data_IF_164867420772
#
_entry.id   IF_164867420772
#
_cell.length_a   1.000
_cell.length_b   1.000
_cell.length_c   1.000
_cell.angle_alpha   90.00
_cell.angle_beta   90.00
_cell.angle_gamma   90.00
#
_symmetry.space_group_name_H-M   'P 1'
#
loop_
_entity.id
_entity.type
_entity.pdbx_description
1 polymer ?
#
# COMPACT_ATOMS: atom_id res chain seq x y z
N UNK A 1 -21.43 -6.42 -8.25
CA UNK A 1 -20.05 -5.38 -9.41
C UNK A 1 -19.14 -6.15 -9.55
N UNK A 2 -18.89 -6.05 -11.03
CA UNK A 2 -17.23 -6.99 -11.19
C UNK A 2 -15.79 -5.67 -11.25
N UNK A 3 -15.22 -6.27 -10.53
CA UNK A 3 -13.63 -5.24 -10.28
C UNK A 3 -12.23 -5.99 -10.77
N UNK A 4 -12.18 -5.29 -11.37
CA UNK A 4 -11.05 -5.48 -12.50
C UNK A 4 -9.30 -5.47 -11.12
N UNK A 5 -8.63 -5.68 -10.99
CA UNK A 5 -7.05 -5.80 -10.30
C UNK A 5 -5.90 -5.98 -10.49
N UNK A 6 -5.68 -4.96 -11.95
CA UNK A 6 -4.11 -5.09 -12.57
C UNK A 6 -3.17 -4.93 -11.27
N UNK A 7 -2.22 -5.70 -11.18
CA UNK A 7 -1.19 -5.80 -10.76
C UNK A 7 -1.80 -6.72 -8.63
N UNK A 8 -2.86 -7.18 -8.87
CA UNK A 8 -3.64 -7.39 -7.78
C UNK A 8 -3.20 -8.82 -6.62
N UNK A 9 -1.58 -9.51 -6.98
CA UNK A 9 -1.17 -10.23 -6.32
C UNK A 9 -0.30 -9.98 -5.66
N UNK A 10 0.02 -8.62 -5.22
CA UNK A 10 0.92 -7.92 -4.51
C UNK A 10 -0.28 -8.24 -2.86
N UNK A 11 0.85 -7.46 -2.27
CA UNK A 11 0.16 -7.58 -0.62
C UNK A 11 -1.12 -6.63 -0.61
N UNK A 12 -1.57 -5.19 -1.06
CA UNK A 12 -2.59 -4.72 -1.50
C UNK A 12 -3.66 -5.58 -1.96
N UNK A 13 -3.17 -5.94 -3.46
CA UNK A 13 -4.21 -6.59 -3.70
C UNK A 13 -4.46 -7.81 -3.39
N UNK A 14 -4.20 -8.98 -2.54
CA UNK A 14 -4.55 -9.72 -2.10
C UNK A 14 -5.26 -9.25 -0.69
N UNK A 15 -5.36 -8.28 -0.02
CA UNK A 15 -6.36 -7.76 0.99
C UNK A 15 -7.51 -7.34 0.15
N UNK A 16 -7.96 -6.82 -1.04
CA UNK A 16 -8.90 -6.18 -1.83
C UNK A 16 -9.29 -7.30 -2.05
N UNK A 17 -8.54 -8.65 -3.04
CA UNK A 17 -8.99 -9.26 -3.27
C UNK A 17 -10.12 -10.46 -2.22
N UNK A 18 -9.52 -10.58 -1.42
CA UNK A 18 -9.86 -11.05 -0.20
C UNK A 18 -11.13 -10.47 0.33
N UNK A 19 -10.92 -9.23 0.47
CA UNK A 19 -12.61 -8.59 1.14
C UNK A 19 -13.75 -8.27 -0.38
N UNK A 20 -13.41 -7.80 -1.13
CA UNK A 20 -14.29 -7.84 -2.34
C UNK A 20 -15.01 -9.09 -2.68
N UNK A 21 -13.71 -10.26 -3.32
CA UNK A 21 -14.40 -11.43 -3.27
C UNK A 21 -15.65 -11.92 -1.76
N UNK A 22 -15.11 -11.80 -0.53
CA UNK A 22 -16.08 -12.14 0.64
C UNK A 22 -17.39 -11.18 0.47
N UNK A 23 -17.02 -9.32 0.23
CA UNK A 23 -18.30 -9.00 0.01
C UNK A 23 -19.29 -9.42 -1.49
N UNK A 24 -18.82 -10.84 -2.07
CA UNK A 24 -19.58 -11.22 -2.92
C UNK A 24 -19.76 -10.72 -3.87
N UNK A 25 -18.74 -9.97 -4.71
CA UNK A 25 -18.06 -9.25 -5.86
C UNK A 25 -17.10 -10.40 -6.49
N UNK A 26 -17.65 -9.71 -8.39
CA UNK A 26 -16.68 -10.59 -8.72
C UNK A 26 -15.32 -10.20 -8.86
N UNK A 27 -14.48 -10.49 -8.57
CA UNK A 27 -13.02 -9.64 -8.60
C UNK A 27 -11.82 -10.51 -9.81
N UNK A 28 -11.77 -9.78 -10.74
CA UNK A 28 -10.73 -10.23 -11.89
C UNK A 28 -9.40 -9.69 -11.88
N UNK A 29 -7.99 -10.54 -11.45
CA UNK A 29 -7.21 -10.14 -10.52
C UNK A 29 -6.01 -10.18 -12.62
N UNK A 30 -5.34 -9.12 -12.70
CA UNK A 30 -4.38 -9.31 -14.18
C UNK A 30 -3.34 -9.04 -12.95
N UNK A 31 -2.19 -10.30 -13.59
CA UNK A 31 -0.79 -11.01 -13.25
C UNK A 31 0.03 -11.59 -14.28
N UNK A 32 1.33 -11.21 -13.98
CA UNK A 32 1.79 -11.82 -15.15
C UNK A 32 2.13 -13.86 -15.12
N UNK A 33 1.70 -14.05 -13.82
CA UNK A 33 1.77 -15.39 -13.54
C UNK A 33 0.30 -15.73 -12.64
N UNK A 34 -0.96 -15.93 -13.68
CA UNK A 34 -1.87 -16.86 -13.19
C UNK A 34 -1.53 -17.61 -12.56
N UNK A 35 -2.19 -18.21 -11.29
CA UNK A 35 -1.89 -19.70 -10.30
C UNK A 35 -3.30 -19.81 -9.97
N UNK A 36 -4.50 -18.82 -10.10
CA UNK A 36 -5.67 -18.93 -9.16
C UNK A 36 -6.74 -18.80 -10.84
N UNK A 37 -8.09 -19.61 -10.55
CA UNK A 37 -9.16 -18.93 -11.19
C UNK A 37 -9.64 -17.59 -11.21
N UNK A 38 -10.10 -16.90 -11.66
CA UNK A 38 -9.73 -15.55 -12.58
C UNK A 38 -8.51 -14.87 -12.09
N UNK A 39 -7.67 -15.09 -11.64
CA UNK A 39 -6.12 -14.75 -12.49
C UNK A 39 -6.07 -14.84 -13.98
N UNK A 40 -6.10 -13.52 -14.56
CA UNK A 40 -5.89 -13.21 -15.98
C UNK A 40 -3.96 -12.93 -16.30
N UNK A 41 -3.30 -13.61 -17.37
CA UNK A 41 -1.98 -13.13 -17.65
C UNK A 41 -2.11 -11.80 -18.35
N UNK A 42 -1.11 -11.00 -17.72
CA UNK A 42 -1.05 -9.14 -18.16
C UNK A 42 0.42 -9.08 -17.93
N UNK A 43 1.28 -8.46 -18.55
CA UNK A 43 2.64 -8.36 -18.94
C UNK A 43 2.32 -6.53 -18.02
N UNK A 44 1.83 -6.05 -17.85
CA UNK A 44 1.95 -4.51 -17.17
C UNK A 44 2.22 -3.92 -18.42
N UNK A 45 2.53 -3.63 -19.85
CA UNK A 45 2.84 -2.84 -20.86
C UNK A 45 2.31 -2.62 -22.20
N UNK A 46 1.86 -4.24 -22.44
CA UNK A 46 1.15 -4.49 -23.78
C UNK A 46 -0.26 -4.49 -23.78
N UNK A 47 -1.02 -4.36 -24.75
CA UNK A 47 -2.37 -4.36 -24.99
C UNK A 47 -2.00 -5.83 -25.33
N UNK A 48 -3.26 -6.63 -25.03
CA UNK A 48 -3.67 -8.17 -25.08
C UNK A 48 -5.04 -8.38 -24.39
N UNK A 49 -5.28 -10.24 -24.37
CA UNK A 49 -6.68 -10.41 -24.16
C UNK A 49 -7.46 -10.29 -22.79
N UNK A 50 -6.43 -9.64 -22.09
CA UNK A 50 -6.92 -9.29 -20.87
C UNK A 50 -7.30 -7.92 -20.64
N UNK A 51 -7.90 -7.39 -21.83
CA UNK A 51 -8.34 -5.42 -21.86
C UNK A 51 -9.92 -6.46 -22.18
N UNK A 52 -10.52 -7.38 -21.97
CA UNK A 52 -11.85 -7.38 -22.55
C UNK A 52 -12.67 -7.99 -21.19
N UNK A 53 -11.34 -7.73 -19.60
CA UNK A 53 -11.88 -7.87 -18.62
C UNK A 53 -12.18 -6.31 -18.40
N UNK A 54 -11.55 -5.31 -18.65
CA UNK A 54 -11.78 -3.99 -18.59
C UNK A 54 -13.38 -3.55 -19.28
N UNK A 55 -13.46 -3.81 -19.96
CA UNK A 55 -15.02 -3.89 -20.80
C UNK A 55 -16.33 -4.30 -19.79
N UNK A 56 -16.84 -3.31 -19.56
CA UNK A 56 -18.01 -3.99 -18.76
C UNK A 56 -17.83 -4.26 -17.24
N UNK A 57 -16.59 -3.84 -17.14
CA UNK A 57 -16.28 -4.22 -15.52
C UNK A 57 -17.00 -2.63 -14.59
N UNK A 58 -17.29 -2.47 -13.58
CA UNK A 58 -17.65 -1.41 -12.80
C UNK A 58 -16.71 -1.12 -12.53
N UNK A 59 -15.18 -1.07 -11.97
CA UNK A 59 -14.67 -0.68 -11.23
C UNK A 59 -13.11 -0.87 -11.92
N UNK A 60 -12.50 -0.30 -11.71
CA UNK A 60 -10.84 -0.79 -11.87
C UNK A 60 -9.96 0.25 -11.45
N UNK A 61 -8.79 -1.26 -10.50
CA UNK A 61 -8.24 -0.76 -9.43
C UNK A 61 -6.72 -1.38 -9.59
N UNK A 62 -6.08 -0.48 -10.52
CA UNK A 62 -4.89 -0.76 -10.74
C UNK A 62 -3.85 -0.11 -9.53
N UNK A 63 -3.19 -1.33 -9.38
CA UNK A 63 -2.39 -1.66 -8.19
C UNK A 63 -0.61 -1.98 -8.76
N UNK A 64 -0.92 -1.72 -10.50
CA UNK A 64 0.41 -2.28 -11.01
C UNK A 64 1.70 -1.54 -10.28
N UNK A 65 2.76 -2.01 -10.83
CA UNK A 65 4.11 -1.74 -9.64
C UNK A 65 5.32 -2.31 -9.24
N UNK A 66 6.47 -2.33 -9.47
CA UNK A 66 7.52 -2.66 -9.06
C UNK A 66 7.32 -2.15 -7.46
N UNK A 67 8.22 -3.59 -6.88
CA UNK A 67 8.25 -3.25 -5.64
C UNK A 67 9.42 -2.09 -5.22
N UNK A 68 9.14 -1.22 -4.13
CA UNK A 68 9.71 -0.38 -3.41
C UNK A 68 10.81 -0.94 -2.84
N UNK A 69 10.76 -1.99 -2.16
CA UNK A 69 11.73 -2.85 -1.14
C UNK A 69 12.98 -2.98 -2.38
N UNK A 70 13.94 -1.99 -2.93
CA UNK A 70 14.89 -2.94 -3.52
C UNK A 70 15.93 -1.64 -3.09
N UNK A 71 17.04 -1.54 -3.50
CA UNK A 71 18.26 -0.41 -3.93
C UNK A 71 17.94 0.22 -4.84
N UNK A 72 17.90 1.90 -4.69
CA UNK A 72 18.00 2.78 -5.58
C UNK A 72 19.03 2.83 -6.42
N UNK A 73 19.45 1.99 -7.23
CA UNK A 73 20.21 1.98 -8.51
C UNK A 73 19.19 2.66 -9.67
N UNK A 74 19.76 3.46 -10.39
CA UNK A 74 19.57 4.30 -11.77
C UNK A 74 18.52 3.26 -12.61
N UNK A 75 18.98 2.07 -12.60
CA UNK A 75 17.93 1.08 -13.52
C UNK A 75 17.00 0.69 -12.45
N UNK A 76 17.16 0.68 -11.40
CA UNK A 76 16.51 0.18 -10.83
C UNK A 76 14.52 1.31 -10.72
N UNK A 77 15.62 2.93 -10.29
CA UNK A 77 14.39 4.02 -10.27
C UNK A 77 13.73 3.73 -11.49
N UNK A 78 14.45 3.58 -12.43
CA UNK A 78 14.06 3.66 -13.77
C UNK A 78 12.66 2.49 -14.11
N UNK A 79 13.17 1.37 -13.81
CA UNK A 79 11.89 0.65 -13.71
C UNK A 79 10.82 0.28 -13.04
N UNK A 80 11.46 0.77 -11.68
CA UNK A 80 10.19 1.34 -10.75
C UNK A 80 8.80 2.47 -11.53
N UNK A 81 9.56 3.63 -11.72
CA UNK A 81 8.98 4.63 -13.30
C UNK A 81 7.99 3.94 -14.32
N UNK A 82 8.85 2.96 -15.02
CA UNK A 82 8.17 2.35 -16.68
C UNK A 82 7.24 1.06 -15.77
N UNK A 83 7.53 0.73 -14.54
CA UNK A 83 6.28 -0.34 -14.43
C UNK A 83 4.91 0.94 -13.98
N UNK A 84 4.88 1.46 -13.65
CA UNK A 84 3.67 2.49 -12.93
C UNK A 84 3.12 3.27 -14.12
N UNK A 85 4.32 3.66 -14.86
CA UNK A 85 3.62 4.23 -16.22
C UNK A 85 2.74 4.00 -16.78
N UNK A 86 3.69 3.02 -17.60
CA UNK A 86 3.22 1.88 -18.56
C UNK A 86 2.19 1.43 -18.10
N UNK A 87 1.96 0.69 -17.22
CA UNK A 87 0.41 0.05 -16.34
C UNK A 87 -0.55 0.92 -16.67
N UNK A 88 -0.55 2.14 -16.26
CA UNK A 88 -1.49 2.85 -16.42
C UNK A 88 -1.57 3.68 -17.23
N UNK A 89 -0.95 3.96 -18.47
CA UNK A 89 -1.17 3.80 -19.77
C UNK A 89 -1.97 2.89 -20.83
N UNK A 90 -1.68 1.80 -20.72
CA UNK A 90 -2.46 0.83 -21.07
C UNK A 90 -3.62 0.48 -20.27
N UNK A 91 -3.76 0.50 -19.18
CA UNK A 91 -5.06 0.27 -18.50
C UNK A 91 -5.74 1.81 -18.49
N UNK A 92 -5.47 3.12 -19.47
CA UNK A 92 -6.06 4.07 -19.80
C UNK A 92 -6.70 3.71 -21.18
N UNK A 93 -5.64 3.75 -21.94
CA UNK A 93 -6.04 2.91 -23.02
C UNK A 93 -7.30 1.49 -23.29
N UNK A 94 -7.45 1.00 -22.43
CA UNK A 94 -8.11 -0.06 -22.52
C UNK A 94 -9.89 0.36 -21.93
N UNK A 95 -9.38 1.43 -21.06
CA UNK A 95 -10.80 1.80 -20.53
C UNK A 95 -11.27 2.86 -21.39
N UNK A 96 -10.50 3.69 -22.42
CA UNK A 96 -10.73 4.54 -23.65
C UNK A 96 -11.40 3.60 -24.87
N UNK A 97 -11.19 2.34 -25.17
CA UNK A 97 -11.38 1.54 -26.18
C UNK A 97 -12.36 0.56 -25.14
N UNK A 98 -13.29 0.53 -23.99
CA UNK A 98 -13.94 -0.17 -23.71
C UNK A 98 -15.23 0.07 -24.42
N UNK A 99 -16.19 -0.77 -25.06
CA UNK A 99 -17.96 -0.52 -25.15
C UNK A 99 -18.64 -0.03 -24.08
N UNK A 100 -18.17 -0.52 -23.24
CA UNK A 100 -18.40 -0.27 -21.22
C UNK A 100 -17.68 0.18 -20.36
N UNK A 101 -17.06 1.14 -20.90
CA UNK A 101 -16.29 1.46 -19.77
C UNK A 101 -16.56 1.59 -17.97
N UNK A 102 -15.66 1.18 -17.22
CA UNK A 102 -16.12 1.19 -15.91
C UNK A 102 -16.38 2.83 -14.97
N UNK A 103 -17.38 2.71 -14.63
CA UNK A 103 -17.79 4.02 -13.75
C UNK A 103 -16.63 4.65 -13.17
N UNK A 104 -16.21 3.45 -12.70
CA UNK A 104 -14.86 4.25 -11.82
C UNK A 104 -13.09 3.74 -11.61
N UNK A 105 -11.87 4.66 -12.43
CA UNK A 105 -10.83 3.86 -12.40
C UNK A 105 -9.92 4.34 -10.94
N UNK A 106 -9.82 3.49 -10.16
CA UNK A 106 -8.71 3.96 -8.59
C UNK A 106 -7.16 3.40 -9.23
N UNK A 107 -6.86 4.91 -9.42
CA UNK A 107 -5.11 4.86 -9.53
C UNK A 107 -3.80 4.48 -8.40
N UNK A 108 -3.48 3.42 -7.87
CA UNK A 108 -2.22 3.58 -6.55
C UNK A 108 -1.65 4.47 -6.74
N UNK A 109 -1.45 4.97 -6.10
CA UNK A 109 -0.12 6.49 -5.48
C UNK A 109 0.36 6.23 -4.68
N UNK A 110 1.52 7.24 -3.78
CA UNK A 110 1.75 7.05 -2.78
C UNK A 110 1.83 8.32 -1.84
N UNK A 111 1.54 8.45 -0.91
CA UNK A 111 1.79 9.37 0.33
C UNK A 111 3.52 9.86 -0.03
N UNK A 112 4.25 9.19 -0.27
CA UNK A 112 5.41 9.42 -0.20
C UNK A 112 5.61 10.73 -0.80
N UNK A 113 5.06 11.17 -2.47
CA UNK A 113 4.52 12.08 -2.79
C UNK A 113 4.82 13.94 -1.84
N UNK A 114 4.79 13.41 -0.98
CA UNK A 114 4.62 14.99 -0.17
C UNK A 114 5.97 15.10 0.31
N UNK A 115 6.26 16.40 0.90
CA UNK A 115 7.49 16.56 1.16
C UNK A 115 8.13 16.35 2.99
N UNK A 116 9.30 16.06 2.60
CA UNK A 116 9.88 15.66 4.05
C UNK A 116 9.76 17.20 5.23
N UNK A 117 9.04 16.46 6.12
CA UNK A 117 8.86 18.09 7.31
C UNK A 117 8.06 17.82 8.62
N UNK A 118 8.45 18.49 9.49
CA UNK A 118 7.93 18.10 10.76
C UNK A 118 6.65 19.05 11.30
N UNK A 119 6.96 20.20 10.62
CA UNK A 119 5.98 21.79 11.38
C UNK A 119 4.73 21.23 11.11
N UNK A 120 4.19 20.86 9.91
CA UNK A 120 2.80 20.67 9.40
C UNK A 120 2.26 19.18 8.51
N UNK A 121 1.14 18.94 9.05
CA UNK A 121 0.84 17.66 8.06
C UNK A 121 0.24 18.17 6.59
N UNK A 122 0.84 17.39 5.49
CA UNK A 122 0.18 17.17 4.99
C UNK A 122 -1.36 16.95 4.51
N UNK A 123 -2.04 17.54 4.07
CA UNK A 123 -3.27 16.75 3.39
C UNK A 123 -3.42 16.97 1.71
N UNK A 124 -4.42 16.81 0.99
CA UNK A 124 -4.70 17.17 -0.19
C UNK A 124 -4.54 18.78 -0.86
N UNK A 125 -5.79 19.48 0.47
CA UNK A 125 -5.42 20.66 -0.24
C UNK A 125 -4.28 22.27 0.52
N UNK A 126 -3.76 21.60 1.72
CA UNK A 126 -2.54 22.34 1.97
C UNK A 126 -1.06 21.84 1.94
N UNK A 127 -1.35 20.26 1.70
CA UNK A 127 0.05 19.49 1.60
C UNK A 127 1.13 19.94 0.41
N UNK A 128 2.40 20.11 0.34
CA UNK A 128 3.97 19.99 0.15
C UNK A 128 4.09 19.29 -1.03
N UNK A 129 3.72 19.08 -2.22
CA UNK A 129 4.61 18.21 -2.97
C UNK A 129 6.14 18.58 -2.49
N UNK A 130 6.84 17.22 -2.60
CA UNK A 130 8.33 17.00 -2.16
C UNK A 130 9.14 17.26 -3.21
N UNK A 131 10.06 17.00 -3.30
CA UNK A 131 11.74 17.57 -4.16
C UNK A 131 12.45 18.19 -4.35
N UNK A 132 12.37 19.30 -3.48
CA UNK A 132 12.89 20.53 -3.12
C UNK A 132 13.58 20.87 -1.93
N UNK A 133 13.18 19.79 -1.17
CA UNK A 133 13.88 19.67 0.74
C UNK A 133 15.34 20.15 0.69
N UNK A 134 16.14 21.25 1.30
CA UNK A 134 17.27 21.31 1.11
C UNK A 134 17.92 20.54 1.85
N UNK A 135 17.20 19.58 3.27
CA UNK A 135 18.18 18.63 3.83
C UNK A 135 18.08 17.59 3.94
N UNK A 136 17.46 16.59 2.45
CA UNK A 136 17.31 15.62 1.90
C UNK A 136 18.19 15.07 0.93
N UNK A 137 18.48 14.03 1.01
CA UNK A 137 19.28 12.96 -0.40
C UNK A 137 18.65 13.43 -1.64
N UNK A 138 19.26 13.67 -2.79
CA UNK A 138 19.27 14.47 -3.88
C UNK A 138 18.27 13.59 -4.97
N UNK A 139 18.29 12.09 -4.30
CA UNK A 139 17.79 10.71 -5.07
C UNK A 139 16.23 10.46 -4.73
N UNK A 140 15.51 11.40 -3.16
CA UNK A 140 14.68 11.31 -2.90
C UNK A 140 13.56 11.97 -3.86
N UNK A 141 14.15 12.84 -4.83
CA UNK A 141 13.14 13.68 -5.40
C UNK A 141 12.89 12.42 -6.55
N UNK A 142 13.30 11.48 -7.24
CA UNK A 142 13.24 10.70 -7.65
C UNK A 142 12.52 9.45 -7.42
N UNK A 143 11.68 9.51 -6.15
CA UNK A 143 10.96 9.08 -6.14
C UNK A 143 9.51 10.18 -5.53
N UNK A 144 9.52 10.93 -5.56
CA UNK A 144 8.71 12.01 -5.79
C UNK A 144 8.30 12.04 -7.37
N UNK A 145 8.94 12.37 -8.55
CA UNK A 145 8.87 11.84 -9.89
C UNK A 145 8.61 10.97 -10.64
N UNK A 146 8.81 9.88 -9.79
CA UNK A 146 7.80 8.50 -10.13
C UNK A 146 6.59 8.83 -9.62
N UNK A 147 6.49 9.40 -8.48
CA UNK A 147 4.67 9.68 -7.69
C UNK A 147 3.84 10.48 -8.91
N UNK A 148 4.24 11.58 -9.25
CA UNK A 148 3.86 12.60 -10.01
C UNK A 148 3.83 12.14 -11.44
N UNK A 149 4.33 11.31 -12.10
CA UNK A 149 4.57 10.87 -13.22
C UNK A 149 3.89 9.49 -13.31
N UNK A 150 3.20 9.13 -12.45
CA UNK A 150 1.64 7.76 -12.19
C UNK A 150 1.00 8.47 -12.05
N UNK A 151 0.52 9.71 -11.41
CA UNK A 151 -0.81 10.31 -11.59
C UNK A 151 -0.66 11.19 -12.36
N UNK A 152 0.00 11.29 -12.94
CA UNK A 152 -0.23 11.75 -14.67
C UNK A 152 -0.66 11.35 -15.56
N UNK A 153 0.18 10.33 -15.70
CA UNK A 153 -0.69 9.49 -16.39
C UNK A 153 -2.06 8.46 -16.45
N UNK A 154 -2.53 8.65 -15.39
CA UNK A 154 -3.68 8.64 -14.94
C UNK A 154 -4.39 9.71 -15.61
N UNK A 155 -4.07 11.13 -15.09
CA UNK A 155 -4.98 12.31 -15.51
C UNK A 155 -5.07 12.48 -16.94
N UNK A 156 -4.29 12.18 -17.67
CA UNK A 156 -3.78 12.26 -19.09
C UNK A 156 -4.30 11.24 -20.09
N UNK A 157 -4.82 10.22 -19.22
CA UNK A 157 -5.78 8.99 -20.16
C UNK A 157 -7.26 9.92 -20.19
N UNK A 158 -7.79 9.42 -22.15
CA UNK A 158 -9.00 9.90 -22.31
C UNK A 158 -9.84 8.97 -21.96
N UNK A 159 -10.41 9.56 -21.02
CA UNK A 159 -11.45 8.20 -20.31
C UNK A 159 -12.79 9.45 -20.00
N UNK A 160 -13.57 9.93 -20.46
CA UNK A 160 -14.55 11.07 -20.24
C UNK A 160 -15.22 10.37 -19.75
N UNK A 161 -15.64 8.90 -19.96
CA UNK A 161 -17.12 8.55 -19.09
C UNK A 161 -16.46 7.90 -17.71
N UNK A 162 -15.19 7.60 -17.74
CA UNK A 162 -14.54 7.00 -16.05
C UNK A 162 -14.45 7.76 -14.83
N UNK A 163 -14.72 7.95 -13.82
CA UNK A 163 -14.07 8.93 -13.03
C UNK A 163 -13.04 8.20 -12.51
N UNK A 164 -11.97 9.37 -12.05
CA UNK A 164 -10.22 8.92 -12.07
C UNK A 164 -10.31 9.26 -10.40
N UNK A 165 -9.98 8.56 -9.37
CA UNK A 165 -9.23 8.81 -8.51
C UNK A 165 -7.58 8.25 -8.02
N UNK A 166 -6.53 9.07 -7.79
CA UNK A 166 -5.28 8.86 -7.40
C UNK A 166 -5.73 8.19 -6.23
N UNK A 167 -4.78 7.66 -5.49
CA UNK A 167 -4.98 6.81 -3.62
C UNK A 167 -3.51 6.98 -3.57
N UNK A 168 -2.99 8.48 -3.04
CA UNK A 168 -1.96 8.86 -2.34
C UNK A 168 -2.56 7.80 -0.51
N UNK A 169 -1.86 6.58 -1.20
CA UNK A 169 -1.65 5.10 0.27
C UNK A 169 -0.53 5.82 0.81
N UNK A 170 -0.86 5.86 2.94
CA UNK A 170 -0.05 5.64 3.42
C UNK A 170 0.76 3.95 3.74
N UNK A 171 1.88 3.76 4.42
CA UNK A 171 1.92 2.48 4.61
C UNK A 171 0.66 1.17 4.67
N UNK A 172 0.09 0.63 4.36
CA UNK A 172 -0.99 -0.10 4.78
C UNK A 172 -0.46 -1.68 5.78
N UNK A 173 -0.97 -0.95 6.58
CA UNK A 173 -0.25 -2.33 7.83
C UNK A 173 -1.62 -3.48 8.14
N UNK A 174 -0.86 -4.39 7.72
CA UNK A 174 -2.09 -5.90 7.61
C UNK A 174 -1.06 -7.13 8.40
N UNK A 175 -1.77 -8.01 8.93
CA UNK A 175 -1.03 -9.15 9.72
C UNK A 175 -0.60 -10.11 8.81
N UNK A 176 -1.12 -10.26 7.43
CA UNK A 176 -0.25 -11.32 6.32
C UNK A 176 1.22 -10.60 6.50
N UNK A 177 1.66 -12.07 6.11
CA UNK A 177 3.07 -12.13 6.10
C UNK A 177 3.70 -11.65 5.04
N UNK A 178 4.71 -11.09 4.50
CA UNK A 178 5.76 -10.55 3.91
C UNK A 178 5.47 -9.09 3.66
N UNK A 179 4.57 -8.39 4.56
CA UNK A 179 3.87 -6.94 4.24
C UNK A 179 5.15 -6.03 5.32
N UNK A 180 4.14 -4.53 4.72
CA UNK A 180 5.84 -3.87 5.68
C UNK A 180 5.54 -3.83 7.79
N UNK A 181 3.86 -4.61 7.77
CA UNK A 181 3.95 -4.60 9.32
C UNK A 181 4.44 -5.67 9.52
N UNK A 182 5.05 -7.29 8.86
CA UNK A 182 5.52 -8.12 9.41
C UNK A 182 7.16 -7.90 9.49
N UNK A 183 7.86 -6.96 8.90
CA UNK A 183 8.94 -6.55 9.12
C UNK A 183 9.33 -5.70 10.44
N UNK A 184 8.22 -4.76 10.48
CA UNK A 184 8.27 -3.76 11.78
C UNK A 184 7.99 -4.80 12.57
N UNK A 185 7.01 -5.60 12.84
CA UNK A 185 6.65 -6.56 13.71
C UNK A 185 7.92 -7.66 14.22
N UNK A 186 8.67 -7.73 13.20
CA UNK A 186 10.33 -9.55 13.12
C UNK A 186 10.97 -8.27 14.01
N UNK A 187 11.24 -7.09 13.65
CA UNK A 187 12.18 -6.16 14.38
C UNK A 187 11.98 -5.68 15.83
N UNK A 188 10.16 -5.46 15.78
CA UNK A 188 10.19 -5.46 17.26
C UNK A 188 9.91 -6.40 18.19
N UNK A 189 10.00 -7.41 17.74
CA UNK A 189 10.07 -8.76 18.61
C UNK A 189 11.58 -9.37 18.80
N UNK A 190 12.33 -8.87 18.09
CA UNK A 190 13.87 -9.13 18.04
C UNK A 190 14.58 -7.81 18.88
N UNK A 191 13.73 -7.38 19.64
CA UNK A 191 14.18 -5.76 20.43
C UNK A 191 14.60 -4.83 19.63
N UNK A 192 14.50 -4.88 18.39
CA UNK A 192 15.43 -3.96 17.45
C UNK A 192 14.43 -2.81 16.92
N UNK A 193 13.01 -2.93 17.54
CA UNK A 193 12.42 -1.86 17.36
C UNK A 193 12.82 -0.53 18.04
N UNK A 194 13.92 -0.06 18.21
CA UNK A 194 14.14 1.32 18.83
C UNK A 194 13.60 2.58 17.92
N UNK A 195 14.15 3.83 18.59
CA UNK A 195 13.90 4.65 17.62
C UNK A 195 15.25 4.93 16.49
N UNK A 196 14.93 5.18 15.27
CA UNK A 196 15.85 5.26 14.12
C UNK A 196 16.45 6.74 13.93
N UNK A 197 17.63 7.00 13.88
CA UNK A 197 18.01 8.57 14.01
C UNK A 197 17.36 9.54 14.85
N UNK A 198 17.18 9.22 15.90
CA UNK A 198 15.95 9.41 17.12
C UNK A 198 15.04 9.98 16.81
N UNK A 199 14.10 9.24 15.68
CA UNK A 199 12.57 8.51 15.83
C UNK A 199 11.89 9.82 15.96
N UNK A 200 12.29 10.95 14.95
CA UNK A 200 11.74 11.97 15.02
C UNK A 200 10.37 12.03 14.31
N UNK A 201 10.73 11.50 13.07
CA UNK A 201 10.38 11.59 11.99
C UNK A 201 8.66 10.94 11.78
N UNK A 202 7.89 11.45 11.02
CA UNK A 202 6.48 10.62 11.30
C UNK A 202 6.02 10.34 10.36
N UNK A 203 5.58 8.76 10.89
CA UNK A 203 4.61 7.51 10.11
C UNK A 203 3.53 7.92 9.91
N UNK A 204 3.17 7.56 8.57
CA UNK A 204 1.88 7.49 8.13
C UNK A 204 1.53 6.10 7.74
N UNK A 205 0.57 5.91 8.16
CA UNK A 205 -0.03 4.76 8.06
C UNK A 205 -1.73 4.07 7.71
N UNK A 206 -1.79 3.20 7.36
CA UNK A 206 -3.89 2.82 7.42
C UNK A 206 -3.62 1.54 8.02
N UNK A 207 -5.04 0.87 8.57
CA UNK A 207 -4.99 -0.29 9.13
C UNK A 207 -6.21 -0.88 8.02
N UNK A 208 -5.79 -2.12 7.44
CA UNK A 208 -6.09 -2.96 6.51
C UNK A 208 -7.51 -3.05 6.02
N UNK A 209 -8.04 -3.30 7.44
CA UNK A 209 -9.48 -2.71 6.90
C UNK A 209 -9.91 -1.29 6.50
N UNK A 210 -9.17 -0.72 7.46
CA UNK A 210 -9.85 0.90 6.97
C UNK A 210 -9.27 1.36 5.37
N UNK A 211 -8.52 0.39 5.07
CA UNK A 211 -7.89 0.65 3.88
C UNK A 211 -8.76 -0.11 2.44
N UNK A 212 -9.45 -0.99 3.24
CA UNK A 212 -10.87 -1.65 2.06
C UNK A 212 -11.67 -0.59 2.48
N UNK A 213 -12.27 -0.44 3.21
CA UNK A 213 -13.83 0.33 3.60
C UNK A 213 -12.83 1.25 3.01
N UNK A 214 -12.24 2.38 3.02
CA UNK A 214 -11.84 3.72 2.06
C UNK A 214 -12.08 3.26 0.91
N UNK A 215 -11.63 2.12 0.20
CA UNK A 215 -11.44 1.92 -1.06
C UNK A 215 -13.15 1.98 -1.74
N UNK A 216 -13.82 1.21 -0.53
CA UNK A 216 -15.54 1.04 -0.98
C UNK A 216 -15.95 2.12 -0.97
N UNK A 217 -15.60 2.93 0.19
CA UNK A 217 -16.21 4.54 -0.02
C UNK A 217 -15.78 5.31 -1.20
N UNK A 218 -14.65 5.45 -1.54
CA UNK A 218 -14.53 6.07 -2.85
C UNK A 218 -14.82 5.39 -4.39
N UNK A 219 -15.26 3.88 -4.21
CA UNK A 219 -16.09 3.98 -4.72
C UNK A 219 -17.61 4.41 -4.94
N UNK A 220 -18.58 4.25 -4.20
CA UNK A 220 -19.84 4.45 -3.49
C UNK A 220 -19.88 6.07 -4.10
N UNK A 221 -19.08 7.22 -3.60
CA UNK A 221 -18.39 8.60 -3.65
C UNK A 221 -18.23 9.39 -5.03
N UNK A 222 -19.40 9.84 -5.71
CA UNK A 222 -19.21 9.86 -7.21
C UNK A 222 -18.56 11.44 -7.28
N UNK A 223 -18.96 12.19 -6.26
CA UNK A 223 -18.29 13.30 -6.05
C UNK A 223 -16.55 13.38 -5.74
N UNK A 224 -15.87 12.55 -5.10
CA UNK A 224 -14.41 12.42 -5.59
C UNK A 224 -13.65 12.29 -6.72
N UNK A 225 -12.96 12.97 -7.14
CA UNK A 225 -11.98 13.23 -8.17
C UNK A 225 -10.71 13.33 -8.26
N UNK A 226 -9.65 12.84 -8.57
CA UNK A 226 -8.15 13.14 -8.73
C UNK A 226 -7.68 12.52 -7.01
N UNK A 227 -6.63 13.47 -6.76
CA UNK A 227 -5.96 12.42 -5.35
C UNK A 227 -6.60 12.44 -3.92
N UNK A 228 -6.97 11.51 -3.72
CA UNK A 228 -6.84 11.30 -2.02
C UNK A 228 -6.04 10.74 -1.48
N UNK A 229 -6.08 11.31 0.03
CA UNK A 229 -4.74 10.30 0.69
C UNK A 229 -5.34 9.15 1.80
N UNK A 230 -4.45 8.38 1.45
CA UNK A 230 -5.53 6.87 2.48
C UNK A 230 -4.48 6.58 3.54
N UNK A 231 -4.77 7.49 4.45
CA UNK A 231 -4.15 7.44 6.02
C UNK A 231 -4.25 7.51 6.84
N UNK A 232 -4.42 6.76 7.86
CA UNK A 232 -5.19 7.07 9.17
C UNK A 232 -5.19 8.66 9.59
N UNK A 233 -6.07 9.47 10.29
CA UNK A 233 -5.89 10.65 10.31
C UNK A 233 -4.88 10.64 11.68
N UNK A 234 -4.16 10.13 12.45
CA UNK A 234 -3.35 10.56 13.39
C UNK A 234 -1.78 10.04 13.04
N UNK A 235 -1.58 10.66 12.14
CA UNK A 235 0.21 10.21 12.36
C UNK A 235 0.96 10.53 13.08
N UNK A 236 2.08 9.58 13.71
CA UNK A 236 2.92 9.80 15.02
C UNK A 236 4.77 9.60 14.66
N UNK A 237 5.22 10.35 15.16
CA UNK A 237 6.70 10.14 15.47
C UNK A 237 7.12 8.68 15.83
N UNK A 238 8.30 8.12 14.55
CA UNK A 238 8.33 7.09 14.49
C UNK A 238 9.02 6.10 15.67
N UNK A 239 9.47 7.18 16.83
CA UNK A 239 9.76 6.24 18.07
C UNK A 239 8.55 5.86 19.01
N UNK A 240 7.20 6.51 19.07
CA UNK A 240 6.08 6.54 18.99
C UNK A 240 5.54 4.97 19.01
N UNK A 241 5.37 5.18 17.33
CA UNK A 241 5.08 4.03 16.79
C UNK A 241 5.40 2.83 16.76
N UNK A 242 7.10 2.78 16.70
CA UNK A 242 7.44 1.50 17.32
C UNK A 242 7.45 1.41 18.80
N UNK A 243 7.44 2.52 19.52
CA UNK A 243 7.17 1.92 21.11
C UNK A 243 5.56 1.26 21.46
N UNK A 244 4.54 1.97 20.54
CA UNK A 244 3.63 1.12 20.59
C UNK A 244 3.36 -0.27 19.94
N UNK A 245 4.20 -0.85 18.93
CA UNK A 245 3.99 -2.03 18.52
C UNK A 245 4.85 -3.00 19.31
N UNK A 246 6.00 -2.63 19.99
CA UNK A 246 6.77 -3.58 21.00
C UNK A 246 5.61 -3.59 22.21
N UNK A 247 4.96 -2.52 22.44
CA UNK A 247 4.26 -2.87 23.72
C UNK A 247 2.87 -3.87 23.20
N UNK A 248 2.43 -3.40 22.37
CA UNK A 248 1.54 -4.59 21.76
C UNK A 248 1.90 -6.04 21.86
N UNK A 249 3.07 -5.70 21.28
CA UNK A 249 3.82 -7.45 21.64
C UNK A 249 4.13 -8.25 22.35
N UNK A 250 3.98 -6.86 23.74
CA UNK A 250 4.22 -7.30 25.26
C UNK A 250 6.27 -7.52 24.75
N UNK A 251 7.07 -6.56 24.35
CA UNK A 251 8.21 -6.10 24.37
C UNK A 251 8.71 -4.79 24.74
N UNK A 252 9.22 -5.07 26.31
CA UNK A 252 9.68 -3.61 26.53
C UNK A 252 10.97 -2.96 26.35
N UNK A 253 12.14 -3.74 25.62
CA UNK A 253 13.01 -3.17 24.67
C UNK A 253 13.16 -2.41 23.96
N UNK A 254 14.00 -1.56 23.15
CA UNK A 254 13.89 -1.34 21.84
C UNK A 254 15.66 -0.61 21.67
N UNK A 255 16.21 -1.43 21.08
CA UNK A 255 17.05 -0.64 21.05
C UNK A 255 17.43 0.40 19.81
N UNK A 256 18.02 1.72 19.99
CA UNK A 256 18.18 2.64 19.28
C UNK A 256 19.13 2.47 17.99
N UNK A 257 19.03 2.33 16.94
CA UNK A 257 19.34 2.91 15.71
C UNK A 257 20.21 4.40 15.26
N UNK A 258 21.67 4.04 14.96
CA UNK A 258 21.52 5.52 14.33
C UNK A 258 21.94 5.50 12.93
N UNK A 259 21.97 6.89 11.89
CA UNK A 259 21.79 6.50 10.96
C UNK A 259 22.25 5.81 9.84
N UNK A 260 24.14 5.61 10.52
CA UNK A 260 24.86 4.76 9.87
C UNK A 260 24.40 3.45 9.99
N UNK A 261 23.55 3.05 11.06
CA UNK A 261 23.45 1.92 11.28
C UNK A 261 22.08 1.43 10.65
N UNK A 262 21.56 1.80 10.24
CA UNK A 262 20.03 2.12 9.33
C UNK A 262 20.17 2.00 7.87
N UNK A 263 21.19 2.85 7.61
CA UNK A 263 22.01 2.52 6.02
C UNK A 263 22.42 1.46 6.24
N UNK A 264 23.38 0.75 6.91
CA UNK A 264 23.98 -0.94 6.76
C UNK A 264 22.93 -1.48 6.83
N UNK A 265 22.08 -1.29 7.82
CA UNK A 265 20.53 -2.77 7.84
C UNK A 265 19.80 -2.03 6.53
N UNK A 266 19.56 -0.94 5.78
CA UNK A 266 18.85 -0.57 4.72
C UNK A 266 20.13 -1.85 3.93
N UNK A 267 20.87 -1.30 3.38
CA UNK A 267 21.77 -2.44 2.35
C UNK A 267 21.74 -3.07 2.73
N UNK A 268 21.94 -4.36 3.99
CA UNK A 268 22.24 -5.56 4.27
C UNK A 268 20.12 -6.05 3.89
N UNK A 269 19.57 -5.23 3.84
CA UNK A 269 17.95 -6.00 3.46
C UNK A 269 17.99 -5.71 2.08
N UNK A 270 18.50 -5.14 1.10
CA UNK A 270 18.34 -4.77 -0.16
C UNK A 270 17.35 -3.82 -0.19
N UNK A 271 17.31 -2.74 0.76
CA UNK A 271 15.93 -1.84 0.55
C UNK A 271 16.62 -0.39 0.79
N UNK A 272 15.92 0.69 0.71
CA UNK A 272 16.51 2.33 0.81
C UNK A 272 16.02 2.89 2.27
N UNK A 273 17.28 3.88 2.10
CA UNK A 273 16.72 4.43 3.87
C UNK A 273 15.87 5.69 3.68
N UNK A 274 15.44 6.22 2.44
CA UNK A 274 14.06 6.71 2.45
C UNK A 274 12.90 6.26 2.97
N UNK A 275 12.58 5.12 2.69
CA UNK A 275 11.21 4.02 3.83
C UNK A 275 11.83 4.42 5.24
N UNK A 276 12.85 4.48 5.62
CA UNK A 276 13.28 4.77 7.23
C UNK A 276 13.16 6.40 7.76
N UNK A 277 13.75 7.35 7.05
CA UNK A 277 14.02 8.47 7.16
C UNK A 277 13.70 9.61 6.85
N UNK A 278 12.41 9.51 5.81
CA UNK A 278 12.04 10.23 5.17
C UNK A 278 10.88 10.39 6.08
N UNK A 279 10.35 11.76 6.59
CA UNK A 279 9.07 12.09 7.38
C UNK A 279 8.02 12.26 6.83
N UNK A 280 7.23 10.93 6.91
CA UNK A 280 5.76 11.20 6.20
C UNK A 280 4.73 11.73 6.92
N UNK A 281 4.64 13.00 7.72
CA UNK A 281 3.10 13.15 7.79
C UNK A 281 1.93 13.18 7.45
N UNK A 282 1.33 12.37 7.38
CA UNK A 282 -0.04 12.53 6.45
C UNK A 282 -1.20 12.55 6.29
N UNK A 283 -1.98 13.38 6.36
CA UNK A 283 -3.60 13.26 6.99
C UNK A 283 -4.60 13.04 6.21
N UNK A 284 -5.56 12.62 6.30
CA UNK A 284 -6.63 11.74 4.93
C UNK A 284 -7.70 13.31 4.91
N UNK A 285 -7.61 14.72 4.36
CA UNK A 285 -8.17 15.89 4.77
C UNK A 285 -9.73 15.50 4.03
N UNK A 286 -9.58 15.01 2.76
CA UNK A 286 -10.68 14.91 1.92
C UNK A 286 -12.03 13.77 2.55
N UNK A 287 -11.05 12.69 3.48
CA UNK A 287 -11.99 11.69 3.61
C UNK A 287 -12.81 11.98 4.73
N UNK A 288 -11.89 12.50 5.67
CA UNK A 288 -12.54 13.17 6.73
C UNK A 288 -13.52 14.40 6.33
N UNK A 289 -13.13 15.42 5.31
CA UNK A 289 -14.33 16.27 4.98
C UNK A 289 -15.76 15.66 4.30
N UNK A 290 -15.59 14.57 4.14
CA UNK A 290 -16.76 13.37 3.01
C UNK A 290 -17.00 12.46 4.69
N UNK A 291 -16.56 12.67 5.58
CA UNK A 291 -17.45 11.70 6.82
C UNK A 291 -17.39 10.39 6.44
N UNK A 292 -15.98 10.35 5.93
CA UNK A 292 -15.31 9.01 6.12
C UNK A 292 -15.00 8.29 7.33
N UNK A 293 -15.92 7.86 8.33
CA UNK A 293 -15.65 6.85 9.59
C UNK A 293 -14.25 6.07 9.86
N UNK A 294 -13.01 6.04 10.30
CA UNK A 294 -12.61 4.78 10.89
C UNK A 294 -12.48 4.17 11.69
N UNK A 295 -12.36 2.90 11.78
CA UNK A 295 -12.39 1.79 12.87
C UNK A 295 -11.02 2.10 13.43
N UNK A 296 -9.68 2.21 13.19
CA UNK A 296 -8.76 2.51 13.70
C UNK A 296 -8.02 3.84 13.34
N UNK A 297 -8.77 4.85 14.03
CA UNK A 297 -8.22 6.10 13.57
C UNK A 297 -6.62 6.45 14.37
N UNK A 298 -6.21 5.70 15.61
CA UNK A 298 -5.36 5.81 16.12
C UNK A 298 -4.46 4.36 16.08
N UNK A 299 -2.90 4.66 16.53
CA UNK A 299 -1.90 3.21 16.36
C UNK A 299 -2.16 2.60 17.17
N UNK A 300 -2.11 2.70 18.32
CA UNK A 300 -2.08 1.73 19.66
C UNK A 300 -3.27 0.86 19.38
N UNK A 301 -4.25 1.07 19.28
CA UNK A 301 -6.01 -0.19 19.21
C UNK A 301 -5.24 -0.74 17.62
N UNK A 302 -5.05 -0.40 16.62
CA UNK A 302 -4.55 -0.51 15.73
C UNK A 302 -3.32 -1.74 15.54
N UNK A 303 -2.43 -1.57 16.20
CA UNK A 303 -1.44 -2.39 16.69
C UNK A 303 -1.59 -3.73 17.28
N UNK A 304 -2.50 -2.98 18.26
CA UNK A 304 -2.65 -4.32 19.10
C UNK A 304 -3.84 -5.13 18.42
N UNK A 305 -4.54 -4.83 17.85
CA UNK A 305 -5.57 -5.58 16.68
C UNK A 305 -4.83 -6.70 15.70
N UNK A 306 -3.68 -5.84 14.90
CA UNK A 306 -3.16 -6.14 14.27
C UNK A 306 -2.00 -7.74 14.76
N UNK A 307 -1.49 -7.55 16.32
CA UNK A 307 -1.06 -8.11 16.94
C UNK A 307 -1.69 -9.70 17.26
N UNK A 308 -3.14 -9.06 17.75
CA UNK A 308 -3.61 -10.22 18.01
C UNK A 308 -4.36 -11.43 17.00
N UNK A 309 -4.79 -10.86 15.83
CA UNK A 309 -4.84 -11.53 14.57
C UNK A 309 -3.80 -11.96 14.35
N UNK A 310 -2.58 -11.46 13.86
CA UNK A 310 -1.08 -12.09 13.82
C UNK A 310 -1.11 -13.23 13.82
N UNK A 311 -1.52 -13.52 15.69
CA UNK A 311 -1.32 -14.27 16.72
C UNK A 311 -2.07 -15.73 16.38
N UNK A 312 -3.65 -14.99 16.37
CA UNK A 312 -4.77 -16.17 15.59
C UNK A 312 -4.38 -16.81 14.58
N UNK A 313 -3.78 -16.43 13.45
CA UNK A 313 -3.23 -17.01 12.52
C UNK A 313 -2.19 -17.66 12.76
N UNK A 314 -1.66 -17.90 13.68
CA UNK A 314 -0.83 -18.91 13.82
C UNK A 314 -1.14 -20.13 14.85
N UNK A 315 -2.55 -20.42 14.96
CA UNK A 315 -2.66 -21.41 16.18
C UNK A 315 -3.69 -22.21 15.26
N UNK A 316 -4.43 -21.36 13.70
CA UNK A 316 -5.00 -22.59 13.01
C UNK A 316 -4.05 -23.40 11.86
N UNK A 317 -3.24 -22.58 11.76
CA UNK A 317 -2.19 -23.35 10.79
C UNK A 317 -1.70 -24.66 11.86
N UNK A 318 -1.45 -24.64 13.10
CA UNK A 318 -0.76 -25.35 13.86
C UNK A 318 -1.72 -26.75 13.76
N UNK A 319 -3.32 -26.08 14.31
CA UNK A 319 -4.49 -27.24 14.55
C UNK A 319 -4.79 -28.11 13.37
N UNK A 320 -4.35 -27.78 12.37
CA UNK A 320 -4.36 -28.01 10.92
C UNK A 320 -3.42 -29.05 10.65
N UNK A 321 -1.86 -28.99 10.94
CA UNK A 321 -0.96 -29.92 10.71
C UNK A 321 -1.23 -30.39 11.53
N UNK A 322 -1.58 -30.63 13.30
CA UNK A 322 -1.89 -31.27 14.49
C UNK A 322 -3.03 -33.08 13.88
N UNK A 323 -4.53 -32.23 13.06
CA UNK A 323 -4.82 -32.77 12.70
C UNK A 323 -4.66 -33.94 11.44
N UNK A 324 -3.65 -33.53 10.27
CA UNK A 324 -3.36 -33.71 9.65
C UNK A 324 -2.33 -35.69 9.61
N UNK A 325 -1.74 -35.41 10.77
CA UNK A 325 -0.29 -36.17 11.23
C UNK A 325 -1.39 -37.02 12.35
N UNK A 326 -2.65 -37.08 12.93
CA UNK A 326 -3.25 -37.78 13.34
C UNK A 326 -3.42 -39.31 13.14
N UNK A 327 -4.28 -39.28 11.49
CA UNK A 327 -5.12 -40.14 11.14
C UNK A 327 -4.67 -41.05 10.26
N UNK A 328 -2.94 -41.28 10.48
CA UNK A 328 -2.05 -42.61 9.85
C UNK A 328 -1.72 -43.20 10.43
N UNK A 329 -2.15 -44.21 11.80
CA UNK A 329 -1.91 -44.72 12.20
C UNK A 329 -3.17 -45.97 13.63
N UNK A 330 -3.84 -45.83 12.74
CA UNK A 330 -5.07 -47.39 12.60
C UNK A 330 -5.11 -47.93 11.84
N UNK A 331 -4.53 -49.54 11.25
CA UNK A 331 -4.93 -50.47 10.25
C UNK A 331 -3.99 -50.90 9.95
N UNK A 332 -3.23 -52.18 11.44
CA UNK A 332 -2.89 -53.31 10.66
C UNK A 332 -4.03 -54.74 11.66
#
# INVERSE_FOLDING_TARGET
MKVVIPGGTGQVGTILNRALSGAGHEVVVLTRTPTREREVRWDGATWGPWAKEIDGSDVVINLAGRSVSCRYTPANLQAMMDSRVHSTEIVGEAIANAERPPRVWLQMSTATVYAHRFDAPNDEATGVIGGGEPDVPDYWAYSIEIARAWERAQEMADTPHTRKVALRSAMVMSPDRGGVFDVLLRLARLGLGGPVAGGRQYVSWIHDQDFVRAVEFLVAREGLVGPVNLAAPEPLPQRAFMRALRSAWGVSVGLPATRWMAELGAFALRSDTELLLKSRRVVPGRLLAEGFDFAYPRWAPAAGDLVRRRRGGHGRTGAEAASLSGSSGAGA
#
